data_IF_713592289975
#
_entry.id   IF_713592289975
#
_cell.length_a   1.000
_cell.length_b   1.000
_cell.length_c   1.000
_cell.angle_alpha   90.00
_cell.angle_beta   90.00
_cell.angle_gamma   90.00
#
_symmetry.space_group_name_H-M   'P 1'
#
loop_
_entity.id
_entity.type
_entity.pdbx_description
1 polymer ?
#
# COMPACT_ATOMS: atom_id res chain seq x y z
N UNK A 1 -4.35 2.60 20.03
CA UNK A 1 -5.07 3.10 19.27
C UNK A 1 -4.69 2.69 17.62
N UNK A 2 -3.40 2.79 17.48
CA UNK A 2 -2.93 2.01 16.03
C UNK A 2 -2.80 0.47 15.27
N UNK A 3 -2.97 -0.15 16.88
CA UNK A 3 -3.78 -1.17 16.40
C UNK A 3 -5.16 -1.63 16.49
N UNK A 4 -5.80 -1.14 16.82
CA UNK A 4 -6.94 -0.70 16.86
C UNK A 4 -7.68 -0.85 15.29
N UNK A 5 -7.01 0.72 14.86
CA UNK A 5 -7.25 1.31 13.31
C UNK A 5 -6.96 0.31 12.35
N UNK A 6 -5.76 -0.79 12.75
CA UNK A 6 -5.32 -1.80 11.83
C UNK A 6 -6.26 -2.89 11.87
N UNK A 7 -6.60 -3.21 13.48
CA UNK A 7 -7.62 -4.47 13.26
C UNK A 7 -9.19 -3.96 12.30
N UNK A 8 -9.54 -3.15 12.54
CA UNK A 8 -10.73 -2.50 12.10
C UNK A 8 -10.00 -2.16 10.82
N UNK A 9 -9.31 -1.57 10.08
CA UNK A 9 -9.31 -1.86 8.88
C UNK A 9 -8.76 -2.89 8.59
N UNK A 10 -8.17 -3.37 8.40
CA UNK A 10 -7.87 -5.23 8.21
C UNK A 10 -8.85 -6.29 8.14
N UNK A 11 -9.82 -6.03 9.16
CA UNK A 11 -11.00 -6.73 8.83
C UNK A 11 -12.23 -5.94 7.50
N UNK A 12 -12.36 -4.71 7.50
CA UNK A 12 -13.01 -4.24 6.50
C UNK A 12 -12.37 -4.82 5.46
N UNK A 13 -11.37 -4.84 5.11
CA UNK A 13 -10.55 -5.12 3.96
C UNK A 13 -10.93 -6.32 3.20
N UNK A 14 -10.44 -7.09 4.84
CA UNK A 14 -10.81 -8.47 4.12
C UNK A 14 -12.44 -8.91 3.80
N UNK A 15 -13.11 -8.71 4.02
CA UNK A 15 -14.56 -8.76 3.55
C UNK A 15 -14.56 -8.90 1.87
N UNK A 16 -13.39 -7.80 1.49
CA UNK A 16 -13.27 -7.35 0.39
C UNK A 16 -12.23 -8.24 -0.27
N UNK A 17 -11.93 -9.06 -0.07
CA UNK A 17 -10.68 -9.91 -0.58
C UNK A 17 -9.60 -9.61 -0.47
N UNK A 18 -9.29 -8.26 0.71
CA UNK A 18 -7.74 -7.70 0.48
C UNK A 18 -6.92 -7.87 1.78
N UNK A 19 -6.24 -8.45 1.79
CA UNK A 19 -5.26 -8.39 3.33
C UNK A 19 -3.97 -7.32 3.41
N UNK A 20 -4.33 -6.28 4.24
CA UNK A 20 -3.44 -5.42 4.60
C UNK A 20 -2.64 -6.04 5.36
N UNK A 21 -1.53 -6.09 5.12
CA UNK A 21 -0.50 -6.66 5.34
C UNK A 21 0.51 -5.82 6.75
N UNK A 22 0.87 -4.57 6.39
CA UNK A 22 1.20 -3.60 7.57
C UNK A 22 0.72 -2.37 7.06
N UNK A 23 0.75 -1.50 7.34
CA UNK A 23 0.59 0.49 7.25
C UNK A 23 1.61 0.85 8.37
N UNK A 24 2.01 2.24 7.95
CA UNK A 24 2.22 3.40 8.45
C UNK A 24 1.25 3.94 8.73
N UNK A 25 1.34 4.42 10.53
CA UNK A 25 0.27 5.99 10.82
C UNK A 25 1.28 6.51 11.17
N UNK A 26 0.64 7.89 10.75
CA UNK A 26 1.25 9.43 11.94
C UNK A 26 0.44 9.87 12.60
N UNK A 27 1.12 10.33 14.19
CA UNK A 27 0.17 11.02 15.13
C UNK A 27 0.50 12.22 15.34
N UNK A 28 0.50 13.24 15.61
CA UNK A 28 0.57 14.27 16.10
C UNK A 28 -0.05 14.33 17.61
N UNK A 29 0.21 15.63 18.47
CA UNK A 29 -0.42 16.37 19.61
C UNK A 29 -0.80 18.01 18.65
N UNK A 30 -2.73 17.95 19.10
CA UNK A 30 -3.05 19.33 19.00
C UNK A 30 -2.13 20.34 20.08
N UNK A 31 -2.74 21.33 20.05
CA UNK A 31 -2.87 22.58 21.16
C UNK A 31 -3.26 22.24 22.52
N UNK A 32 -4.05 21.52 22.73
CA UNK A 32 -4.86 20.99 24.05
C UNK A 32 -3.88 19.71 24.07
N UNK A 33 -3.04 19.41 23.47
CA UNK A 33 -2.32 18.23 23.75
C UNK A 33 -3.41 16.58 23.82
N UNK A 34 -4.46 16.65 22.50
CA UNK A 34 -5.04 15.86 21.77
C UNK A 34 -4.17 15.21 20.84
N UNK A 35 -4.27 13.39 21.12
CA UNK A 35 -3.70 12.55 19.93
C UNK A 35 -4.90 12.70 18.96
N UNK A 36 -4.20 13.26 17.61
CA UNK A 36 -4.31 13.58 16.58
C UNK A 36 -3.91 12.64 15.19
N UNK A 37 -4.33 11.34 14.28
CA UNK A 37 -4.48 10.91 13.41
C UNK A 37 -4.20 11.59 12.23
N UNK A 38 -3.14 11.56 11.32
CA UNK A 38 -2.39 12.59 10.79
C UNK A 38 -2.33 11.86 9.06
N UNK A 39 -1.42 12.61 7.80
CA UNK A 39 -0.77 12.31 6.98
C UNK A 39 -1.99 11.28 5.95
N UNK A 40 -1.45 10.90 5.34
CA UNK A 40 -2.11 9.52 4.58
C UNK A 40 -3.28 8.67 5.51
N UNK A 41 -3.44 7.68 5.71
CA UNK A 41 -4.12 6.73 6.55
C UNK A 41 -4.79 5.44 5.52
N UNK A 42 -3.85 4.24 5.51
CA UNK A 42 -4.52 3.13 4.89
C UNK A 42 -4.29 3.06 3.04
N UNK A 43 -3.89 4.03 2.62
CA UNK A 43 -3.73 4.36 1.09
C UNK A 43 -2.66 3.21 0.62
N UNK A 44 -2.45 3.00 -0.78
CA UNK A 44 -1.24 1.86 -1.32
C UNK A 44 -0.15 2.08 -1.28
N UNK A 45 0.32 3.51 -0.76
CA UNK A 45 1.93 4.12 -0.91
C UNK A 45 2.07 4.08 0.53
N UNK A 46 0.99 4.24 1.73
CA UNK A 46 1.66 4.17 3.34
C UNK A 46 1.14 2.25 3.62
N UNK A 47 0.67 1.51 2.84
CA UNK A 47 0.08 0.13 3.35
C UNK A 47 0.61 -0.94 2.45
N UNK A 48 0.75 -2.39 2.76
CA UNK A 48 1.35 -3.38 1.62
C UNK A 48 -0.37 -3.82 1.65
N UNK A 49 -0.97 -4.03 0.48
CA UNK A 49 -2.12 -4.23 0.11
C UNK A 49 -2.14 -5.95 -1.03
N UNK A 50 -2.47 -6.99 -0.28
CA UNK A 50 -2.60 -8.14 -0.82
C UNK A 50 -3.82 -8.85 -1.57
N UNK A 51 -3.75 -9.57 -2.56
CA UNK A 51 -5.22 -10.19 -2.72
C UNK A 51 -5.22 -11.66 -2.12
N UNK A 52 -6.01 -11.20 -0.94
CA UNK A 52 -6.62 -12.75 0.01
C UNK A 52 -6.51 -14.05 -0.74
N UNK A 53 -6.91 -14.11 -1.88
CA UNK A 53 -7.21 -15.50 -2.62
C UNK A 53 -5.86 -15.71 -2.93
N UNK A 54 -4.57 -14.92 -3.15
CA UNK A 54 -3.48 -15.53 -3.68
C UNK A 54 -2.50 -15.46 -2.76
N UNK A 55 -2.38 -14.94 -0.97
CA UNK A 55 -1.42 -15.24 -0.27
C UNK A 55 -1.59 -16.57 0.43
N UNK A 56 -0.39 -16.85 0.59
CA UNK A 56 0.16 -18.26 1.18
C UNK A 56 1.33 -18.04 1.95
N UNK A 57 1.46 -18.41 3.14
CA UNK A 57 2.30 -18.19 4.37
C UNK A 57 3.65 -19.07 3.52
N UNK A 58 5.04 -17.32 3.81
CA UNK A 58 6.11 -18.03 2.91
C UNK A 58 6.25 -17.54 1.69
N UNK A 59 5.41 -16.99 1.27
CA UNK A 59 5.01 -16.41 -0.37
C UNK A 59 5.39 -14.45 -0.13
N UNK A 60 5.76 -14.47 -1.81
CA UNK A 60 5.42 -13.20 -2.10
C UNK A 60 4.54 -12.83 -3.05
N UNK A 61 2.90 -12.45 -2.39
CA UNK A 61 1.97 -12.45 -3.46
C UNK A 61 2.14 -11.24 -4.31
N UNK A 62 1.29 -11.50 -5.25
CA UNK A 62 1.33 -10.26 -6.33
C UNK A 62 0.43 -9.00 -5.61
N UNK A 63 1.16 -7.77 -5.44
CA UNK A 63 1.04 -6.48 -4.55
C UNK A 63 0.24 -5.79 -5.43
N UNK A 64 -0.97 -5.05 -5.06
CA UNK A 64 -1.87 -3.72 -5.42
C UNK A 64 -0.89 -2.46 -5.14
N UNK A 65 0.23 -2.49 -4.95
CA UNK A 65 0.65 -1.10 -4.23
C UNK A 65 1.82 -0.87 -4.82
N UNK A 66 3.27 -0.05 -4.30
CA UNK A 66 4.34 0.25 -4.53
C UNK A 66 5.42 -0.64 -4.99
N UNK A 67 5.57 -1.93 -4.90
CA UNK A 67 5.76 -3.09 -5.06
C UNK A 67 5.80 -3.29 -6.52
N UNK A 68 4.57 -3.29 -7.38
CA UNK A 68 4.66 -3.65 -8.56
C UNK A 68 5.92 -2.25 -9.76
N UNK A 69 5.96 -1.37 -9.28
CA UNK A 69 7.07 -0.48 -9.59
C UNK A 69 8.61 -0.30 -8.89
N UNK A 70 8.65 -0.56 -7.67
CA UNK A 70 9.63 -1.46 -7.20
C UNK A 70 10.47 -2.75 -8.55
N UNK A 71 9.55 -3.45 -8.27
CA UNK A 71 10.04 -4.59 -8.86
C UNK A 71 10.61 -4.41 -10.36
N UNK A 72 9.89 -3.76 -11.14
CA UNK A 72 10.47 -3.27 -12.08
C UNK A 72 11.55 -2.82 -11.75
N UNK A 73 11.70 -2.01 -11.08
CA UNK A 73 13.41 -0.94 -10.80
C UNK A 73 13.72 -2.12 -10.47
N UNK A 74 14.01 -2.94 -10.07
CA UNK A 74 14.93 -3.98 -9.51
C UNK A 74 15.51 -4.57 -10.75
N UNK A 75 14.59 -5.01 -12.02
CA UNK A 75 15.31 -5.57 -12.60
C UNK A 75 16.19 -4.52 -14.10
N UNK A 76 16.63 -3.08 -13.57
CA UNK A 76 17.17 -2.27 -14.36
C UNK A 76 18.38 -2.42 -13.31
N UNK A 77 19.84 -2.42 -14.05
CA UNK A 77 21.44 -1.65 -13.56
C UNK A 77 21.60 -0.26 -13.20
N UNK A 78 20.41 0.00 -12.22
CA UNK A 78 20.55 1.18 -11.98
C UNK A 78 20.87 1.33 -10.52
N UNK A 79 21.57 2.13 -9.55
CA UNK A 79 22.51 1.95 -8.43
C UNK A 79 21.32 3.07 -7.57
N UNK A 80 20.49 3.04 -7.62
CA UNK A 80 19.33 3.64 -6.83
C UNK A 80 20.18 5.27 -6.42
N UNK A 81 21.12 5.70 -7.21
CA UNK A 81 21.11 7.33 -6.99
C UNK A 81 20.50 8.17 -8.48
N UNK A 82 20.18 9.57 -7.87
CA UNK A 82 19.56 10.18 -8.72
C UNK A 82 20.52 10.67 -10.63
N UNK A 83 20.05 11.21 -11.61
CA UNK A 83 18.79 10.97 -11.88
C UNK A 83 18.20 9.31 -12.05
N UNK A 84 16.82 9.14 -11.25
CA UNK A 84 15.98 7.73 -11.39
C UNK A 84 16.28 7.55 -13.11
N UNK A 85 15.75 6.05 -13.31
CA UNK A 85 15.57 5.87 -14.55
C UNK A 85 13.76 6.66 -15.30
N UNK A 86 13.71 6.60 -16.76
CA UNK A 86 12.87 6.93 -17.36
C UNK A 86 11.65 5.43 -16.85
N UNK A 87 10.38 5.87 -16.39
CA UNK A 87 9.58 4.56 -16.27
C UNK A 87 8.71 4.22 -17.93
N UNK A 88 8.49 2.78 -18.01
CA UNK A 88 7.83 3.11 -20.04
C UNK A 88 6.38 3.16 -19.42
N UNK A 89 5.55 3.44 -20.01
CA UNK A 89 4.25 4.05 -20.24
C UNK A 89 3.08 2.74 -19.59
N UNK A 90 3.69 1.65 -20.03
CA UNK A 90 3.10 0.42 -19.34
C UNK A 90 3.20 0.44 -17.90
N UNK A 91 4.32 0.36 -17.09
CA UNK A 91 4.29 0.39 -15.60
C UNK A 91 3.63 1.15 -15.27
N UNK A 92 3.93 2.27 -15.67
CA UNK A 92 2.79 3.53 -14.82
C UNK A 92 1.62 3.40 -15.43
N UNK A 93 1.02 2.78 -16.06
CA UNK A 93 -0.29 2.28 -16.40
C UNK A 93 -0.79 1.32 -15.39
N UNK A 94 0.10 0.00 -15.57
CA UNK A 94 -0.64 -0.83 -14.48
C UNK A 94 -0.26 -0.68 -12.82
N UNK A 95 0.86 -0.14 -12.78
CA UNK A 95 0.94 0.88 -11.30
C UNK A 95 -0.38 1.43 -10.85
N UNK A 96 -0.81 2.45 -12.21
CA UNK A 96 -2.14 2.90 -11.80
C UNK A 96 -3.18 2.43 -11.97
N UNK A 97 -3.32 1.44 -11.98
CA UNK A 97 -4.57 0.05 -12.13
C UNK A 97 -5.03 -0.36 -10.92
N UNK A 98 -3.59 -0.93 -10.34
CA UNK A 98 -3.67 -1.92 -9.23
C UNK A 98 -3.96 -0.43 -7.90
N UNK A 99 -3.61 0.65 -8.10
CA UNK A 99 -4.46 1.68 -7.22
C UNK A 99 -5.81 1.86 -6.84
N UNK A 100 -6.29 2.05 -8.20
CA UNK A 100 -7.92 2.15 -8.65
C UNK A 100 -8.28 0.99 -7.98
N UNK A 101 -7.99 -0.35 -8.65
CA UNK A 101 -8.72 -1.46 -8.19
C UNK A 101 -8.68 -1.72 -6.47
N UNK A 102 -7.95 -1.70 -5.65
CA UNK A 102 -8.06 -1.76 -4.33
C UNK A 102 -8.71 -0.63 -4.04
N UNK A 103 -8.97 0.78 -4.65
CA UNK A 103 -10.28 1.97 -4.31
C UNK A 103 -11.42 1.56 -4.15
N UNK A 104 -11.35 0.56 -5.74
CA UNK A 104 -13.08 0.37 -6.21
C UNK A 104 -13.50 -0.61 -5.20
N UNK A 105 -12.75 -1.97 -5.29
CA UNK A 105 -12.74 -3.00 -3.58
C UNK A 105 -13.18 -2.62 -2.64
N UNK A 106 -12.53 -0.96 -1.99
CA UNK A 106 -13.07 -0.61 -0.63
C UNK A 106 -14.13 0.02 -0.53
N UNK A 107 -14.59 0.22 -1.47
CA UNK A 107 -15.39 1.66 -1.76
C UNK A 107 -16.85 0.89 -1.93
N UNK A 108 -17.24 -0.35 -2.55
CA UNK A 108 -18.06 -1.11 -2.90
C UNK A 108 -18.72 -1.52 -1.90
#
# INVERSE_FOLDING_TARGET
>A
VSLQIFEMAGDYARERGIIIADTKFEFGLDADGELRLMDEVLTPDSSRFWPADQYTPGTSPPSFDKQYVRDYLETLDWDKQPPGPNIPDEVITVTADKYREVCDRLLA
#
